data_IF_526462888314
#
_entry.id   IF_526462888314
#
_cell.length_a   1.000
_cell.length_b   1.000
_cell.length_c   1.000
_cell.angle_alpha   90.00
_cell.angle_beta   90.00
_cell.angle_gamma   90.00
#
_symmetry.space_group_name_H-M   'P 1'
#
loop_
_entity.id
_entity.type
_entity.pdbx_description
1 polymer ?
2 polymer ?
#
loop_
_entity_poly.entity_id
_entity_poly.type
_entity_poly.pdbx_seq_one_letter_code
_entity_poly.pdbx_strand_id
1 'polydeoxyribonucleotide' '(DC)(DT)(DC)(DG)(DG)(DC)(DT)(DA)(DT)(DT)(DA)(DA)(DT)(DA)(DG)(DC)(DC)(DG)(DA)(DG)' ?
#
# COMPACT_ATOMS: atom_id res chain seq x y z
N UNK C 1 -10.81 -15.75 4.09
CA UNK C 1 -12.20 -16.30 3.82
C UNK C 1 -12.65 -17.58 4.45
N UNK C 2 -11.78 -18.55 4.56
CA UNK C 2 -12.19 -19.83 5.19
C UNK C 2 -12.68 -19.57 6.60
N UNK C 3 -12.51 -18.39 7.11
CA UNK C 3 -12.98 -18.12 8.47
C UNK C 3 -12.94 -16.63 8.74
N UNK C 4 -13.72 -16.16 9.67
CA UNK C 4 -13.69 -14.72 10.00
C UNK C 4 -12.42 -14.43 10.79
N UNK C 5 -11.63 -13.50 10.33
CA UNK C 5 -10.33 -13.22 11.02
C UNK C 5 -10.42 -12.02 11.93
N UNK C 6 -9.60 -12.01 12.94
CA UNK C 6 -9.57 -10.88 13.89
C UNK C 6 -8.28 -10.11 13.66
N UNK C 7 -8.35 -8.81 13.78
CA UNK C 7 -7.14 -7.98 13.55
C UNK C 7 -6.17 -8.16 14.71
N UNK C 8 -5.42 -9.22 14.71
CA UNK C 8 -4.45 -9.47 15.81
C UNK C 8 -3.33 -10.38 15.30
N UNK C 9 -2.13 -10.24 15.82
CA UNK C 9 -1.02 -11.11 15.36
C UNK C 9 -1.31 -12.55 15.73
N UNK C 10 -0.97 -13.48 14.86
CA UNK C 10 -1.25 -14.91 15.19
C UNK C 10 -0.13 -15.44 16.09
N UNK C 11 -0.49 -15.95 17.24
CA UNK C 11 0.55 -16.49 18.18
C UNK C 11 1.22 -17.70 17.53
N UNK C 12 0.56 -18.29 16.59
CA UNK C 12 1.18 -19.45 15.90
C UNK C 12 2.24 -18.91 14.96
N UNK C 13 3.49 -19.11 15.31
CA UNK C 13 4.60 -18.58 14.46
C UNK C 13 4.49 -19.17 13.07
N UNK C 14 4.14 -20.42 12.98
CA UNK C 14 4.01 -21.04 11.65
C UNK C 14 2.86 -20.37 10.88
N UNK C 15 1.70 -20.26 11.47
CA UNK C 15 0.56 -19.61 10.75
C UNK C 15 0.81 -18.11 10.62
N UNK C 16 1.42 -17.51 11.61
CA UNK C 16 1.69 -16.04 11.56
C UNK C 16 2.43 -15.71 10.27
N UNK C 17 3.41 -16.48 9.94
CA UNK C 17 4.16 -16.19 8.69
C UNK C 17 3.28 -16.53 7.49
N UNK C 18 2.36 -17.44 7.65
CA UNK C 18 1.49 -17.82 6.52
C UNK C 18 0.55 -16.66 6.16
N UNK C 19 -0.07 -16.04 7.13
CA UNK C 19 -1.01 -14.92 6.80
C UNK C 19 -0.26 -13.77 6.14
N UNK C 20 0.92 -13.48 6.58
CA UNK C 20 1.69 -12.36 5.97
C UNK C 20 2.05 -12.68 4.51
N UNK C 21 2.46 -13.89 4.23
CA UNK C 21 2.85 -14.22 2.82
C UNK C 21 1.63 -14.05 1.91
N UNK C 22 0.47 -14.38 2.42
CA UNK C 22 -0.77 -14.25 1.60
C UNK C 22 -1.04 -12.78 1.30
N UNK C 23 -0.89 -11.95 2.29
CA UNK C 23 -1.18 -10.50 2.13
C UNK C 23 -0.03 -9.83 1.42
N UNK C 24 1.16 -10.27 1.70
CA UNK C 24 2.32 -9.62 1.06
C UNK C 24 2.12 -9.59 -0.45
N UNK C 25 2.02 -10.75 -1.06
CA UNK C 25 1.79 -10.81 -2.53
C UNK C 25 0.37 -10.36 -2.81
N UNK C 26 -0.51 -10.63 -1.89
CA UNK C 26 -1.93 -10.24 -2.05
C UNK C 26 -2.10 -8.71 -1.97
N UNK C 27 -1.25 -8.03 -1.24
CA UNK C 27 -1.40 -6.55 -1.16
C UNK C 27 -0.83 -5.93 -2.42
N UNK C 28 0.41 -6.18 -2.70
CA UNK C 28 1.04 -5.61 -3.92
C UNK C 28 0.12 -5.85 -5.11
N UNK C 29 -0.65 -6.88 -5.05
CA UNK C 29 -1.64 -7.14 -6.13
C UNK C 29 -2.58 -5.93 -6.18
N UNK C 30 -2.95 -5.42 -5.02
CA UNK C 30 -3.89 -4.25 -4.99
C UNK C 30 -3.22 -2.99 -5.56
N UNK C 31 -1.99 -2.72 -5.21
CA UNK C 31 -1.34 -1.50 -5.74
C UNK C 31 -1.48 -1.51 -7.26
N UNK C 32 -1.48 -2.67 -7.85
CA UNK C 32 -1.64 -2.77 -9.32
C UNK C 32 -3.13 -2.65 -9.67
N UNK C 33 -4.00 -3.32 -8.94
CA UNK C 33 -5.46 -3.23 -9.26
C UNK C 33 -5.97 -1.81 -9.01
N UNK C 34 -5.67 -1.24 -7.87
CA UNK C 34 -6.15 0.14 -7.59
C UNK C 34 -5.53 1.10 -8.60
N UNK C 35 -4.34 0.81 -9.03
CA UNK C 35 -3.68 1.72 -10.01
C UNK C 35 -4.37 1.65 -11.37
N UNK C 36 -4.80 0.50 -11.80
CA UNK C 36 -5.45 0.44 -13.14
C UNK C 36 -6.85 1.08 -13.09
N UNK C 37 -7.53 0.98 -11.99
CA UNK C 37 -8.91 1.55 -11.91
C UNK C 37 -8.91 3.09 -11.85
N UNK C 38 -7.92 3.67 -11.24
CA UNK C 38 -7.88 5.18 -11.15
C UNK C 38 -6.48 5.71 -11.49
N UNK C 39 -5.53 4.84 -11.75
CA UNK C 39 -4.15 5.33 -12.09
C UNK C 39 -3.78 6.46 -11.14
N UNK C 40 -3.88 6.20 -9.86
CA UNK C 40 -3.57 7.25 -8.86
C UNK C 40 -2.11 7.17 -8.49
N UNK C 41 -1.68 8.11 -7.72
CA UNK C 41 -0.27 8.12 -7.28
C UNK C 41 -0.15 7.31 -6.00
N UNK C 42 0.63 6.24 -6.03
CA UNK C 42 0.76 5.38 -4.81
C UNK C 42 2.22 4.97 -4.62
N UNK C 43 2.60 4.67 -3.39
CA UNK C 43 4.01 4.24 -3.12
C UNK C 43 3.98 3.08 -2.14
N UNK C 44 4.29 1.91 -2.62
CA UNK C 44 4.25 0.69 -1.76
C UNK C 44 5.64 0.08 -1.60
N UNK C 45 6.11 -0.01 -0.38
CA UNK C 45 7.43 -0.66 -0.10
C UNK C 45 7.26 -1.71 0.98
N UNK C 46 7.79 -2.90 0.78
CA UNK C 46 7.64 -3.98 1.83
C UNK C 46 8.99 -4.61 2.11
N UNK C 47 9.24 -4.91 3.36
CA UNK C 47 10.50 -5.58 3.74
C UNK C 47 10.12 -6.83 4.52
N UNK C 48 10.12 -7.95 3.87
CA UNK C 48 9.74 -9.21 4.57
C UNK C 48 10.90 -9.74 5.39
N UNK C 49 10.61 -10.29 6.53
CA UNK C 49 11.70 -10.84 7.39
C UNK C 49 12.44 -11.92 6.61
N UNK C 50 11.88 -12.38 5.51
CA UNK C 50 12.55 -13.44 4.72
C UNK C 50 13.51 -12.77 3.73
N UNK C 51 13.74 -11.50 3.90
CA UNK C 51 14.69 -10.75 3.01
C UNK C 51 14.13 -10.64 1.59
N UNK C 52 13.16 -9.80 1.40
CA UNK C 52 12.59 -9.63 0.03
C UNK C 52 12.11 -8.20 -0.12
N UNK C 53 12.75 -7.43 -0.96
CA UNK C 53 12.33 -6.02 -1.16
C UNK C 53 11.48 -5.90 -2.41
N UNK C 54 10.35 -5.28 -2.28
CA UNK C 54 9.45 -5.08 -3.45
C UNK C 54 9.03 -3.61 -3.50
N UNK C 55 9.17 -2.99 -4.65
CA UNK C 55 8.78 -1.56 -4.80
C UNK C 55 7.81 -1.43 -5.98
N UNK C 56 6.64 -0.92 -5.73
CA UNK C 56 5.63 -0.73 -6.82
C UNK C 56 5.17 0.71 -6.81
N UNK C 57 5.06 1.34 -7.95
CA UNK C 57 4.61 2.75 -7.97
C UNK C 57 4.02 3.09 -9.34
N UNK C 58 2.78 3.46 -9.34
CA UNK C 58 2.09 3.79 -10.61
C UNK C 58 2.49 5.21 -11.05
N UNK C 59 3.02 6.00 -10.14
CA UNK C 59 3.42 7.40 -10.46
C UNK C 59 4.93 7.56 -10.35
N UNK C 60 5.68 6.56 -10.69
CA UNK C 60 7.16 6.66 -10.60
C UNK C 60 7.56 7.17 -9.21
N UNK C 61 8.10 6.30 -8.39
CA UNK C 61 8.54 6.71 -7.02
C UNK C 61 9.61 7.81 -7.13
N UNK C 62 10.15 8.04 -8.29
CA UNK C 62 11.19 9.10 -8.43
C UNK C 62 10.67 10.38 -7.76
N UNK C 63 9.40 10.66 -7.87
CA UNK C 63 8.85 11.89 -7.23
C UNK C 63 8.72 11.69 -5.71
N UNK C 64 8.18 10.56 -5.31
CA UNK C 64 7.99 10.27 -3.86
C UNK C 64 9.25 10.69 -3.09
N UNK C 65 10.40 10.46 -3.64
CA UNK C 65 11.62 10.86 -2.91
C UNK C 65 11.66 12.37 -2.76
N UNK C 66 11.58 13.11 -3.82
CA UNK C 66 11.63 14.59 -3.69
C UNK C 66 10.29 15.11 -3.16
N UNK C 67 9.20 14.63 -3.71
CA UNK C 67 7.86 15.13 -3.26
C UNK C 67 7.66 14.87 -1.78
N UNK C 68 7.74 13.66 -1.35
CA UNK C 68 7.56 13.38 0.10
C UNK C 68 8.54 14.25 0.90
N UNK C 69 9.72 14.45 0.38
CA UNK C 69 10.71 15.28 1.09
C UNK C 69 10.19 16.71 1.19
N UNK C 70 9.32 17.11 0.30
CA UNK C 70 8.80 18.51 0.38
C UNK C 70 7.80 18.62 1.53
N UNK C 71 6.99 17.60 1.73
CA UNK C 71 6.00 17.64 2.86
C UNK C 71 6.74 17.49 4.18
N UNK C 72 7.87 16.87 4.14
CA UNK C 72 8.65 16.70 5.40
C UNK C 72 9.36 18.03 5.68
N UNK C 73 9.37 18.92 4.73
CA UNK C 73 10.04 20.24 4.92
C UNK C 73 9.05 21.20 5.62
N UNK C 74 9.52 22.03 6.55
CA UNK C 74 8.63 23.00 7.26
C UNK C 74 8.14 24.11 6.32
N UNK D 1 -18.29 -5.22 -4.43
CA UNK D 1 -19.26 -6.37 -4.19
C UNK D 1 -20.61 -6.38 -4.83
N UNK D 2 -21.26 -5.26 -4.93
CA UNK D 2 -22.58 -5.23 -5.59
C UNK D 2 -22.47 -5.76 -6.99
N UNK D 3 -21.29 -5.96 -7.49
CA UNK D 3 -21.17 -6.47 -8.86
C UNK D 3 -19.73 -6.90 -9.12
N UNK D 4 -19.53 -7.77 -10.06
CA UNK D 4 -18.14 -8.20 -10.37
C UNK D 4 -17.45 -7.07 -11.14
N UNK D 5 -16.33 -6.62 -10.66
CA UNK D 5 -15.66 -5.47 -11.32
C UNK D 5 -14.53 -5.92 -12.22
N UNK D 6 -14.24 -5.12 -13.22
CA UNK D 6 -13.15 -5.43 -14.16
C UNK D 6 -12.00 -4.47 -13.90
N UNK D 7 -10.80 -4.96 -14.00
CA UNK D 7 -9.63 -4.08 -13.74
C UNK D 7 -9.46 -3.10 -14.90
N UNK D 8 -10.24 -2.04 -14.90
CA UNK D 8 -10.15 -1.03 -15.99
C UNK D 8 -10.66 0.31 -15.48
N UNK D 9 -10.14 1.40 -15.97
CA UNK D 9 -10.61 2.74 -15.51
C UNK D 9 -12.07 2.91 -15.89
N UNK D 10 -12.87 3.51 -15.03
CA UNK D 10 -14.30 3.70 -15.37
C UNK D 10 -14.45 4.95 -16.26
N UNK D 11 -15.01 4.78 -17.42
CA UNK D 11 -15.18 5.94 -18.35
C UNK D 11 -16.11 6.95 -17.71
N UNK D 12 -16.92 6.51 -16.78
CA UNK D 12 -17.83 7.45 -16.09
C UNK D 12 -16.99 8.29 -15.13
N UNK D 13 -16.78 9.53 -15.46
CA UNK D 13 -15.93 10.41 -14.58
C UNK D 13 -16.56 10.48 -13.20
N UNK D 14 -17.85 10.53 -13.14
CA UNK D 14 -18.50 10.60 -11.81
C UNK D 14 -18.24 9.29 -11.06
N UNK D 15 -18.51 8.16 -11.67
CA UNK D 15 -18.27 6.87 -10.95
C UNK D 15 -16.76 6.61 -10.80
N UNK D 16 -15.99 7.01 -11.77
CA UNK D 16 -14.50 6.81 -11.71
C UNK D 16 -13.97 7.39 -10.41
N UNK D 17 -14.40 8.55 -10.06
CA UNK D 17 -13.90 9.17 -8.81
C UNK D 17 -14.52 8.42 -7.62
N UNK D 18 -15.67 7.85 -7.80
CA UNK D 18 -16.32 7.13 -6.68
C UNK D 18 -15.53 5.86 -6.34
N UNK D 19 -15.13 5.08 -7.30
CA UNK D 19 -14.37 3.84 -6.98
C UNK D 19 -13.04 4.18 -6.29
N UNK D 20 -12.40 5.22 -6.71
CA UNK D 20 -11.10 5.57 -6.07
C UNK D 20 -11.31 6.01 -4.61
N UNK D 21 -12.33 6.78 -4.33
CA UNK D 21 -12.55 7.23 -2.93
C UNK D 21 -12.80 6.01 -2.04
N UNK D 22 -13.46 5.02 -2.57
CA UNK D 22 -13.73 3.80 -1.77
C UNK D 22 -12.43 3.07 -1.46
N UNK D 23 -11.58 2.97 -2.45
CA UNK D 23 -10.29 2.22 -2.27
C UNK D 23 -9.30 3.10 -1.53
N UNK D 24 -9.35 4.36 -1.80
CA UNK D 24 -8.38 5.26 -1.14
C UNK D 24 -8.43 5.04 0.37
N UNK D 25 -9.56 5.33 0.98
CA UNK D 25 -9.70 5.11 2.44
C UNK D 25 -9.72 3.61 2.70
N UNK D 26 -10.28 2.87 1.78
CA UNK D 26 -10.36 1.41 1.93
C UNK D 26 -8.96 0.76 1.85
N UNK D 27 -8.04 1.36 1.14
CA UNK D 27 -6.69 0.75 1.07
C UNK D 27 -5.95 1.05 2.35
N UNK D 28 -5.74 2.31 2.63
CA UNK D 28 -5.02 2.71 3.88
C UNK D 28 -5.57 1.90 5.06
N UNK D 29 -6.80 1.51 4.97
CA UNK D 29 -7.37 0.64 6.04
C UNK D 29 -6.53 -0.63 6.09
N UNK D 30 -6.15 -1.14 4.94
CA UNK D 30 -5.34 -2.41 4.90
C UNK D 30 -3.94 -2.17 5.49
N UNK D 31 -3.29 -1.09 5.16
CA UNK D 31 -1.93 -0.85 5.72
C UNK D 31 -2.00 -1.00 7.22
N UNK D 32 -3.11 -0.64 7.80
CA UNK D 32 -3.29 -0.78 9.27
C UNK D 32 -3.65 -2.23 9.60
N UNK D 33 -4.55 -2.84 8.85
CA UNK D 33 -4.93 -4.25 9.15
C UNK D 33 -3.75 -5.18 8.90
N UNK D 34 -3.10 -5.07 7.77
CA UNK D 34 -1.93 -5.96 7.50
C UNK D 34 -0.84 -5.68 8.53
N UNK D 35 -0.74 -4.47 8.98
CA UNK D 35 0.32 -4.14 9.96
C UNK D 35 0.02 -4.79 11.32
N UNK D 36 -1.21 -4.84 11.73
CA UNK D 36 -1.51 -5.46 13.06
C UNK D 36 -1.35 -6.99 13.00
N UNK D 37 -1.64 -7.59 11.88
CA UNK D 37 -1.53 -9.08 11.78
C UNK D 37 -0.08 -9.55 11.74
N UNK D 38 0.81 -8.80 11.15
CA UNK D 38 2.24 -9.24 11.08
C UNK D 38 3.19 -8.09 11.45
N UNK D 39 2.66 -6.91 11.72
CA UNK D 39 3.55 -5.75 12.08
C UNK D 39 4.75 -5.75 11.15
N UNK D 40 4.49 -5.75 9.88
CA UNK D 40 5.59 -5.77 8.89
C UNK D 40 5.99 -4.37 8.53
N UNK D 41 7.04 -4.24 7.78
CA UNK D 41 7.50 -2.90 7.36
C UNK D 41 6.78 -2.51 6.08
N UNK D 42 6.02 -1.43 6.10
CA UNK D 42 5.27 -1.02 4.88
C UNK D 42 5.34 0.49 4.70
N UNK D 43 5.20 0.97 3.48
CA UNK D 43 5.24 2.44 3.22
C UNK D 43 4.14 2.79 2.23
N UNK D 44 3.12 3.45 2.70
CA UNK D 44 1.96 3.80 1.81
C UNK D 44 1.82 5.32 1.67
N UNK D 45 1.90 5.79 0.46
CA UNK D 45 1.72 7.26 0.20
C UNK D 45 0.68 7.45 -0.89
N UNK D 46 -0.28 8.35 -0.71
CA UNK D 46 -1.32 8.58 -1.77
C UNK D 46 -1.45 10.08 -2.05
N UNK D 47 -1.71 10.41 -3.29
CA UNK D 47 -1.88 11.84 -3.68
C UNK D 47 -3.18 11.98 -4.47
N UNK D 48 -4.30 11.91 -3.81
CA UNK D 48 -5.61 12.03 -4.51
C UNK D 48 -5.64 13.32 -5.32
N UNK D 49 -6.31 13.31 -6.44
CA UNK D 49 -6.42 14.53 -7.27
C UNK D 49 -7.21 15.59 -6.51
N UNK D 50 -7.87 15.20 -5.45
CA UNK D 50 -8.68 16.19 -4.67
C UNK D 50 -7.77 16.88 -3.65
N UNK D 51 -6.48 16.71 -3.81
CA UNK D 51 -5.50 17.36 -2.91
C UNK D 51 -5.59 16.79 -1.49
N UNK D 52 -5.11 15.61 -1.30
CA UNK D 52 -5.13 15.00 0.05
C UNK D 52 -3.94 14.08 0.21
N UNK D 53 -3.02 14.44 1.07
CA UNK D 53 -1.82 13.59 1.28
C UNK D 53 -2.00 12.73 2.52
N UNK D 54 -1.76 11.46 2.38
CA UNK D 54 -1.87 10.53 3.53
C UNK D 54 -0.62 9.67 3.60
N UNK D 55 -0.01 9.59 4.75
CA UNK D 55 1.23 8.76 4.92
C UNK D 55 1.03 7.79 6.08
N UNK D 56 1.14 6.52 5.82
CA UNK D 56 0.97 5.50 6.89
C UNK D 56 2.21 4.60 6.89
N UNK D 57 2.75 4.29 8.04
CA UNK D 57 3.95 3.41 8.06
C UNK D 57 4.06 2.74 9.44
N UNK D 58 4.02 1.45 9.42
CA UNK D 58 4.10 0.67 10.68
C UNK D 58 5.56 0.58 11.14
N UNK D 59 6.48 0.86 10.25
CA UNK D 59 7.93 0.79 10.60
C UNK D 59 8.57 2.17 10.50
N UNK D 60 7.85 3.19 10.85
CA UNK D 60 8.42 4.57 10.78
C UNK D 60 9.05 4.81 9.39
N UNK D 61 8.42 5.60 8.59
CA UNK D 61 8.96 5.90 7.23
C UNK D 61 10.34 6.56 7.35
N UNK D 62 10.71 7.00 8.54
CA UNK D 62 12.04 7.64 8.69
C UNK D 62 13.11 6.75 8.03
N UNK D 63 12.96 5.46 8.13
CA UNK D 63 13.97 4.54 7.49
C UNK D 63 13.76 4.51 5.98
N UNK D 64 12.53 4.36 5.55
CA UNK D 64 12.22 4.29 4.09
C UNK D 64 13.03 5.35 3.35
N UNK D 65 13.16 6.50 3.91
CA UNK D 65 13.93 7.55 3.20
C UNK D 65 15.39 7.12 3.07
N UNK D 66 16.04 6.79 4.15
CA UNK D 66 17.47 6.37 4.03
C UNK D 66 17.54 4.94 3.48
N UNK D 67 16.74 4.05 4.01
CA UNK D 67 16.79 2.63 3.55
C UNK D 67 16.51 2.54 2.06
N UNK D 68 15.38 2.99 1.62
CA UNK D 68 15.09 2.93 0.16
C UNK D 68 16.23 3.59 -0.61
N UNK D 69 16.79 4.65 -0.07
CA UNK D 69 17.90 5.34 -0.76
C UNK D 69 19.08 4.39 -0.85
N UNK D 70 19.19 3.43 0.03
CA UNK D 70 20.34 2.49 -0.05
C UNK D 70 20.15 1.51 -1.21
N UNK D 71 18.93 1.07 -1.44
CA UNK D 71 18.67 0.13 -2.57
C UNK D 71 18.79 0.90 -3.89
N UNK D 72 18.55 2.16 -3.84
CA UNK D 72 18.66 2.97 -5.08
C UNK D 72 20.15 3.23 -5.34
N UNK D 73 20.98 2.95 -4.38
CA UNK D 73 22.45 3.17 -4.56
C UNK D 73 23.06 1.93 -5.25
N UNK D 74 24.00 2.12 -6.16
CA UNK D 74 24.65 0.98 -6.88
C UNK D 74 25.54 0.16 -5.93
#
# INVERSE_FOLDING_TARGET
>C
GRKKIQITRIMDERNRQVTFTKRKFGLMKKAYELSVLADAEIALIIFNSSNKLFQYASTDMDKVLLKYTEYNEPHESRTNSDIVE
>D
GRKKIQITRIMDERNRQVTFTKRKFGLMKKAYELSVLADAEIALIIFNSSNKLFQYASTDMDKVLLKYTEYNEPHESRTNSDIVE
#
